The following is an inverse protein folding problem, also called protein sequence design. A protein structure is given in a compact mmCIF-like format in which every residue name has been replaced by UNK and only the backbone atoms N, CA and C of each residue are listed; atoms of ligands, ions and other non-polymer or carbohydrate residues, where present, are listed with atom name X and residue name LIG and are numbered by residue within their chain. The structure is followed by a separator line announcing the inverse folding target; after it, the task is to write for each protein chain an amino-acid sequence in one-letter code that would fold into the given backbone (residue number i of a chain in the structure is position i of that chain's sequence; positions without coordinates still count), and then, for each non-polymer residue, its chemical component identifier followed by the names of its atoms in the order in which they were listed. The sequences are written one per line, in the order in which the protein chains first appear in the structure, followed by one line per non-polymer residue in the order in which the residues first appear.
data_IF_045180709610
#
_entry.id   IF_045180709610
#
_cell.length_a   1.000
_cell.length_b   1.000
_cell.length_c   1.000
_cell.angle_alpha   90.00
_cell.angle_beta   90.00
_cell.angle_gamma   90.00
#
_symmetry.space_group_name_H-M   'P 1'
#
loop_
_entity.id
_entity.type
_entity.pdbx_description
1 polymer ?
#
# COMPACT_ATOMS: atom_id res chain seq x y z
N UNK A 1 -18.04 -8.08 -11.42
CA UNK A 1 -16.85 -8.75 -11.23
C UNK A 1 -16.56 -8.59 -9.61
N UNK A 2 -16.51 -9.13 -8.93
CA UNK A 2 -15.79 -9.11 -7.27
C UNK A 2 -14.16 -8.52 -7.39
N UNK A 3 -14.09 -7.52 -7.43
CA UNK A 3 -12.39 -7.02 -7.36
C UNK A 3 -11.90 -7.37 -6.29
N UNK A 4 -10.95 -8.15 -5.70
CA UNK A 4 -10.09 -7.81 -4.64
C UNK A 4 -10.13 -9.21 -4.17
N UNK A 5 -10.47 -10.34 -4.95
CA UNK A 5 -10.05 -11.99 -4.28
C UNK A 5 -9.34 -12.24 -4.22
N UNK A 6 -8.84 -13.11 -3.36
CA UNK A 6 -7.32 -14.00 -3.67
C UNK A 6 -7.20 -14.63 -5.06
N UNK A 7 -8.15 -14.85 -5.88
CA UNK A 7 -8.00 -15.04 -7.36
C UNK A 7 -7.83 -13.99 -8.15
N UNK A 8 -7.02 -12.51 -7.82
CA UNK A 8 -7.02 -11.11 -8.25
C UNK A 8 -5.80 -10.76 -8.47
N UNK A 9 -4.62 -12.09 -8.03
CA UNK A 9 -3.13 -11.45 -8.00
C UNK A 9 -3.56 -11.12 -9.52
N UNK A 10 -2.89 -9.50 -9.49
CA UNK A 10 -2.17 -9.59 -10.70
C UNK A 10 -1.20 -8.22 -10.56
N UNK A 11 -0.92 -7.79 -12.03
CA UNK A 11 0.10 -6.37 -12.13
C UNK A 11 -1.41 -4.84 -11.56
N UNK A 12 -2.27 -5.01 -11.55
CA UNK A 12 -3.35 -4.47 -11.32
C UNK A 12 -3.22 -3.50 -10.59
N UNK A 13 -2.88 -2.05 -10.58
CA UNK A 13 -2.42 -1.18 -9.50
C UNK A 13 -4.14 -0.81 -8.90
N UNK A 14 -3.76 -0.51 -7.41
CA UNK A 14 -4.86 -0.05 -6.82
C UNK A 14 -4.66 1.33 -5.64
N UNK A 15 -5.37 2.59 -5.45
CA UNK A 15 -5.00 3.06 -4.52
C UNK A 15 -5.67 2.49 -3.17
N UNK A 16 -4.37 2.66 -2.17
CA UNK A 16 -4.72 2.39 -0.71
C UNK A 16 -3.85 2.96 -0.11
N UNK A 17 -4.92 2.88 0.47
CA UNK A 17 -4.33 3.79 2.52
C UNK A 17 -4.46 3.21 3.46
N UNK A 18 -3.05 3.17 3.96
CA UNK A 18 -2.42 3.35 5.46
C UNK A 18 -2.65 3.83 6.55
N UNK A 19 -3.76 3.72 7.09
CA UNK A 19 -4.12 4.50 8.73
C UNK A 19 -2.84 4.12 9.59
N UNK A 20 -1.99 4.77 10.06
CA UNK A 20 -0.56 4.64 10.45
C UNK A 20 -0.10 5.71 11.66
N UNK A 21 0.16 5.47 12.60
CA UNK A 21 1.06 6.61 13.12
C UNK A 21 2.46 6.86 13.26
N UNK A 22 3.33 5.88 12.76
CA UNK A 22 4.46 5.81 12.78
C UNK A 22 4.99 6.52 11.26
N UNK A 23 5.80 7.40 11.76
CA UNK A 23 6.80 8.34 10.39
C UNK A 23 7.64 7.31 9.79
N UNK A 24 8.17 5.95 10.06
CA UNK A 24 8.97 5.18 10.05
C UNK A 24 8.07 4.18 8.77
N UNK A 25 6.65 4.07 8.54
CA UNK A 25 6.08 3.19 7.52
C UNK A 25 6.11 4.32 6.21
N UNK A 26 6.76 5.80 6.38
CA UNK A 26 7.22 6.23 4.49
C UNK A 26 8.01 5.40 3.88
N UNK A 27 9.29 5.44 4.44
CA UNK A 27 10.15 4.99 4.09
C UNK A 27 9.76 3.34 4.00
N UNK A 28 9.31 2.36 4.80
CA UNK A 28 8.84 1.30 4.23
C UNK A 28 7.98 1.14 3.28
N UNK A 29 6.98 1.78 2.92
CA UNK A 29 6.07 1.73 1.80
C UNK A 29 6.94 1.98 0.65
N UNK A 30 7.99 3.03 0.21
CA UNK A 30 8.82 3.80 -0.63
C UNK A 30 9.54 2.74 -1.02
N UNK A 31 10.21 1.64 -0.15
CA UNK A 31 10.66 0.98 -0.31
C UNK A 31 10.12 -0.01 -0.81
N UNK A 32 9.34 -0.47 -0.37
CA UNK A 32 8.20 -1.82 -1.41
C UNK A 32 7.58 -1.41 -2.64
N UNK A 33 7.43 -0.29 -3.07
CA UNK A 33 6.90 0.28 -4.09
C UNK A 33 7.69 0.98 -5.20
N UNK A 34 8.99 0.78 -4.52
CA UNK A 34 10.32 0.82 -5.61
C UNK A 34 10.48 2.62 -6.08
N UNK A 35 11.63 3.06 -6.52
CA UNK A 35 12.06 4.97 -6.42
C UNK A 35 11.06 5.04 -7.35
N UNK A 36 10.57 4.63 -8.68
CA UNK A 36 9.45 4.89 -9.55
C UNK A 36 8.75 5.51 -9.28
N UNK A 37 7.74 4.83 -7.65
CA UNK A 37 6.52 4.69 -7.57
C UNK A 37 6.60 5.49 -5.95
N UNK A 38 7.65 5.51 -5.52
CA UNK A 38 8.00 6.99 -4.53
C UNK A 38 6.86 7.87 -4.42
N UNK A 39 7.62 8.38 -5.40
CA UNK A 39 7.24 9.86 -5.71
C UNK A 39 5.82 10.06 -5.95
N UNK A 40 4.68 8.67 -6.12
CA UNK A 40 3.43 9.39 -5.67
C UNK A 40 3.03 9.07 -4.70
N UNK A 41 3.61 8.36 -3.84
CA UNK A 41 3.05 8.63 -2.29
C UNK A 41 2.54 9.76 -1.48
N UNK A 42 1.54 9.30 -1.32
CA UNK A 42 0.74 11.05 -0.92
C UNK A 42 0.90 10.41 0.51
N UNK A 43 1.48 11.91 1.74
CA UNK A 43 1.30 11.98 2.96
C UNK A 43 -0.08 12.37 3.60
N UNK A 44 -1.05 12.11 4.72
CA UNK A 44 -1.60 12.65 5.07
C UNK A 44 -1.35 12.84 6.70
N UNK A 45 -2.09 13.37 7.35
CA UNK A 45 -1.68 13.60 8.72
C UNK A 45 -2.22 12.05 9.74
N UNK A 46 -2.50 11.60 9.31
CA UNK A 46 -2.65 10.03 10.13
C UNK A 46 -2.54 8.79 9.04
N UNK A 47 -1.78 9.18 7.76
CA UNK A 47 -1.29 8.03 7.14
C UNK A 47 -0.66 7.99 5.58
N UNK A 48 -0.53 7.05 5.09
CA UNK A 48 -0.20 7.15 3.56
C UNK A 48 -1.44 6.75 2.61
N UNK A 49 -0.90 7.05 1.31
CA UNK A 49 -1.64 7.04 0.00
C UNK A 49 -0.66 6.44 -0.72
N UNK A 50 -1.02 5.10 -1.35
CA UNK A 50 -0.16 4.82 -2.68
C UNK A 50 -0.45 3.72 -3.50
N UNK A 51 -0.02 3.83 -4.44
CA UNK A 51 -0.77 2.88 -5.58
C UNK A 51 0.24 1.35 -5.34
N UNK A 52 -0.33 0.14 -5.41
CA UNK A 52 0.32 -0.86 -5.66
C UNK A 52 -0.17 -1.80 -5.92
N UNK A 53 -0.06 -3.05 -6.32
CA UNK A 53 -0.81 -4.53 -6.60
C UNK A 53 -1.34 -5.10 -5.32
N UNK A 54 -2.91 -5.38 -5.24
CA UNK A 54 -3.59 -5.97 -3.99
C UNK A 54 -2.67 -7.01 -3.25
N UNK A 55 -1.44 -7.75 -3.58
CA UNK A 55 -1.37 -8.86 -3.05
C UNK A 55 0.30 -8.41 -2.60
N UNK A 56 0.77 -6.85 -2.31
CA UNK A 56 1.62 -6.05 -1.56
C UNK A 56 0.67 -5.99 -0.19
N UNK A 57 -0.32 -5.68 -0.28
CA UNK A 57 -0.93 -5.36 1.09
C UNK A 57 -0.66 -6.01 1.83
N UNK A 58 -1.00 -7.82 2.16
CA UNK A 58 -0.85 -8.48 2.85
C UNK A 58 0.73 -8.44 3.42
N UNK A 59 1.81 -8.38 2.22
CA UNK A 59 3.13 -8.62 2.47
C UNK A 59 3.41 -7.24 3.69
N UNK A 60 3.05 -6.22 3.51
CA UNK A 60 3.41 -4.99 3.70
C UNK A 60 2.77 -4.66 5.46
N UNK A 61 0.98 -5.70 5.44
CA UNK A 61 1.01 -5.63 6.75
C UNK A 61 1.71 -6.48 7.70
N UNK A 62 2.19 -7.86 7.04
CA UNK A 62 2.60 -8.53 7.98
C UNK A 62 4.29 -8.16 7.95
N UNK A 63 4.63 -7.56 7.55
CA UNK A 63 6.19 -6.84 7.57
C UNK A 63 6.18 -5.70 8.81
N UNK A 64 4.64 -4.51 8.31
CA UNK A 64 4.70 -3.55 10.06
C UNK A 64 4.43 -4.28 10.83
N UNK A 65 3.58 -5.13 11.34
CA UNK A 65 3.37 -5.76 12.02
C UNK A 65 4.23 -6.65 12.92
N UNK A 66 5.34 -7.04 12.19
CA UNK A 66 6.84 -7.58 12.34
C UNK A 66 7.53 -6.25 13.48
N UNK A 67 7.70 -5.19 12.97
CA UNK A 67 7.89 -3.65 13.18
C UNK A 67 7.80 -3.75 14.49
N UNK A 68 6.49 -4.20 15.04
CA UNK A 68 5.30 -3.26 16.41
C UNK A 68 4.75 -2.20 15.81
N UNK A 69 4.59 -1.78 14.49
CA UNK A 69 3.73 -0.60 13.98
C UNK A 69 2.31 -1.25 14.26
N UNK A 70 1.43 -0.22 14.53
CA UNK A 70 -0.02 -0.18 14.79
C UNK A 70 -0.21 0.23 13.28
N UNK A 71 -1.59 -0.72 12.72
CA UNK A 71 -2.15 -0.49 11.74
C UNK A 71 -3.71 -0.15 11.95
N UNK A 72 -3.96 1.09 12.27
CA UNK A 72 -5.56 1.31 12.37
C UNK A 72 -6.74 0.76 11.54
N UNK A 73 -6.12 1.56 9.85
CA UNK A 73 -7.00 0.52 8.92
C UNK A 73 -6.26 0.90 7.60
N UNK A 74 -6.56 -0.32 6.88
CA UNK A 74 -6.07 -0.17 5.08
C UNK A 74 -7.32 -0.21 4.53
N UNK A 75 -7.53 0.87 3.34
CA UNK A 75 -8.74 0.82 2.56
C UNK A 75 -7.96 0.98 0.72
N UNK A 76 -8.57 -0.15 1.00
CA UNK A 76 -8.09 -0.51 -1.09
C UNK A 76 -9.51 0.61 -1.72
N UNK A 77 -8.96 1.42 -2.23
CA UNK A 77 -9.61 2.43 -3.11
C UNK A 77 -9.96 1.82 -4.52
N UNK A 78 -10.00 2.23 -5.84
CA UNK A 78 -9.99 2.18 -7.30
C UNK A 78 -8.93 1.11 -8.11
N UNK A 79 -9.20 1.22 -8.50
CA UNK A 79 -7.98 0.36 -9.70
C UNK A 79 -7.82 1.25 -10.12
N UNK A 80 -6.08 1.49 -10.39
CA UNK A 80 -5.55 2.80 -11.41
C UNK A 80 -5.14 2.90 -12.70
N UNK A 81 -4.93 3.45 -13.02
CA UNK A 81 -4.11 3.63 -14.87
C UNK A 81 -2.39 3.14 -14.99
N UNK A 82 -2.47 3.26 -13.64
CA UNK A 82 -0.94 2.77 -12.97
C UNK A 82 -0.69 1.33 -13.63
N UNK A 83 1.06 1.46 -14.04
CA UNK A 83 1.42 0.00 -14.40
C UNK A 83 2.80 0.08 -13.24
N UNK A 84 3.08 -1.38 -13.07
CA UNK A 84 3.79 -1.75 -12.00
C UNK A 84 5.31 -1.47 -12.48
N UNK A 85 5.29 -2.26 -13.31
CA UNK A 85 6.59 -2.46 -14.08
C UNK A 85 6.72 -1.31 -15.36
#
# INVERSE_FOLDING_TARGET
MSAGTLSDYSEDMYEVYFEVADEAVLTILSEFVGSKHAESIVVFPFGYQVAMPIQCIPEIVNYLSQKNIAIYQVIRGDKTDGIWR
#
